data_IF_769444602081
#
_entry.id   IF_769444602081
#
_cell.length_a   1.000
_cell.length_b   1.000
_cell.length_c   1.000
_cell.angle_alpha   90.00
_cell.angle_beta   90.00
_cell.angle_gamma   90.00
#
_symmetry.space_group_name_H-M   'P 1'
#
loop_
_entity.id
_entity.type
_entity.pdbx_description
1 polymer ?
#
# COMPACT_ATOMS: atom_id res chain seq x y z
N UNK A 1 -62.56 66.54 -4.26
CA UNK A 1 -62.73 65.27 -3.83
C UNK A 1 -62.38 64.26 -5.33
N UNK A 2 -61.34 63.82 -5.64
CA UNK A 2 -60.81 63.33 -6.89
C UNK A 2 -59.75 63.81 -7.13
N UNK A 3 -58.62 64.06 -6.14
CA UNK A 3 -57.14 64.08 -7.37
C UNK A 3 -56.14 63.54 -6.45
N UNK A 4 -56.42 62.60 -5.99
CA UNK A 4 -54.84 61.55 -5.05
C UNK A 4 -54.95 60.21 -5.67
N UNK A 5 -54.11 59.90 -7.23
CA UNK A 5 -54.46 58.98 -7.80
C UNK A 5 -53.48 59.36 -9.22
N UNK A 6 -52.88 59.71 -9.17
CA UNK A 6 -52.12 60.24 -10.19
C UNK A 6 -50.52 59.81 -10.33
N UNK A 7 -49.83 59.80 -9.07
CA UNK A 7 -48.60 60.20 -8.60
C UNK A 7 -48.09 59.09 -8.41
N UNK A 8 -48.56 57.92 -8.19
CA UNK A 8 -48.24 56.27 -7.74
C UNK A 8 -48.01 55.43 -8.89
N UNK A 9 -48.19 56.10 -10.50
CA UNK A 9 -47.94 55.18 -11.38
C UNK A 9 -46.64 55.31 -12.24
N UNK A 10 -46.20 56.60 -11.78
CA UNK A 10 -44.48 56.90 -12.78
C UNK A 10 -43.51 57.07 -12.24
N UNK A 11 -43.60 56.36 -10.75
CA UNK A 11 -41.85 55.62 -10.49
C UNK A 11 -41.23 54.44 -10.77
N UNK A 12 -42.07 53.77 -11.61
CA UNK A 12 -41.84 52.01 -11.89
C UNK A 12 -40.90 51.93 -13.24
N UNK A 13 -40.05 52.81 -13.82
CA UNK A 13 -39.42 52.21 -15.04
C UNK A 13 -37.63 53.26 -15.28
N UNK A 14 -37.03 52.84 -14.35
CA UNK A 14 -35.82 53.06 -14.22
C UNK A 14 -34.55 51.92 -14.20
N UNK A 15 -35.16 50.81 -14.47
CA UNK A 15 -34.51 50.05 -14.33
C UNK A 15 -33.71 48.88 -15.88
N UNK A 16 -33.41 50.03 -16.54
CA UNK A 16 -32.36 49.44 -17.26
C UNK A 16 -31.04 49.13 -17.78
N UNK A 17 -30.39 49.93 -17.26
CA UNK A 17 -28.97 49.84 -16.51
C UNK A 17 -28.26 48.97 -15.96
N UNK A 18 -29.03 48.40 -15.33
CA UNK A 18 -28.55 47.71 -13.97
C UNK A 18 -28.58 45.99 -14.18
N UNK A 19 -29.85 45.60 -15.39
CA UNK A 19 -29.86 44.49 -16.31
C UNK A 19 -28.66 43.82 -17.30
N UNK A 20 -28.09 45.01 -18.04
CA UNK A 20 -26.86 44.80 -19.35
C UNK A 20 -25.56 44.28 -18.25
N UNK A 21 -25.42 45.17 -17.07
CA UNK A 21 -24.06 45.00 -16.02
C UNK A 21 -24.31 43.85 -15.48
N UNK A 22 -25.37 43.45 -14.92
CA UNK A 22 -25.58 41.89 -14.19
C UNK A 22 -25.48 40.89 -15.28
N UNK A 23 -26.13 40.76 -16.50
CA UNK A 23 -25.66 39.90 -17.35
C UNK A 23 -24.45 39.92 -17.93
N UNK A 24 -23.63 40.86 -18.33
CA UNK A 24 -22.33 41.15 -18.51
C UNK A 24 -21.63 40.45 -17.51
N UNK A 25 -21.43 40.56 -16.24
CA UNK A 25 -20.81 39.55 -15.04
C UNK A 25 -21.40 38.70 -15.10
N UNK A 26 -22.77 38.10 -14.79
CA UNK A 26 -22.82 36.75 -14.99
C UNK A 26 -22.23 36.07 -15.99
N UNK A 27 -22.74 36.38 -17.70
CA UNK A 27 -21.59 36.04 -18.26
C UNK A 27 -20.29 35.74 -18.13
N UNK A 28 -19.22 36.84 -17.99
CA UNK A 28 -17.62 36.51 -17.11
C UNK A 28 -17.48 35.30 -16.45
N UNK A 29 -18.49 35.17 -15.36
CA UNK A 29 -18.54 34.14 -14.27
C UNK A 29 -18.66 32.62 -14.86
N UNK A 30 -19.70 32.81 -15.73
CA UNK A 30 -19.72 31.22 -16.54
C UNK A 30 -18.52 30.89 -17.24
N UNK A 31 -18.07 32.25 -17.95
CA UNK A 31 -16.49 31.45 -19.02
C UNK A 31 -15.69 31.11 -17.63
N UNK A 32 -15.24 31.94 -17.12
CA UNK A 32 -14.26 31.96 -16.03
C UNK A 32 -14.57 30.48 -15.06
N UNK A 33 -16.05 30.00 -15.11
CA UNK A 33 -16.03 28.84 -14.79
C UNK A 33 -16.31 27.50 -15.36
N UNK A 34 -16.31 27.95 -16.69
CA UNK A 34 -16.14 26.69 -17.71
C UNK A 34 -14.36 26.51 -18.57
N UNK A 35 -13.67 27.77 -18.38
CA UNK A 35 -12.61 27.73 -18.73
C UNK A 35 -11.85 27.16 -17.11
N UNK A 36 -11.94 26.80 -16.16
CA UNK A 36 -11.60 26.32 -15.42
C UNK A 36 -11.96 24.64 -15.26
N UNK A 37 -13.16 24.43 -15.38
CA UNK A 37 -13.63 22.85 -15.59
C UNK A 37 -12.72 22.62 -16.95
N UNK A 38 -12.54 22.97 -18.14
CA UNK A 38 -11.71 22.86 -19.21
C UNK A 38 -10.58 22.19 -19.04
N UNK A 39 -9.97 23.43 -17.79
CA UNK A 39 -8.29 23.24 -17.60
C UNK A 39 -8.59 21.96 -16.32
N UNK A 40 -9.40 21.70 -15.88
CA UNK A 40 -9.49 20.55 -14.69
C UNK A 40 -9.38 19.02 -15.16
N UNK A 41 -10.40 19.22 -16.56
CA UNK A 41 -10.63 18.22 -17.48
C UNK A 41 -9.42 17.78 -18.33
N UNK A 42 -8.73 18.83 -18.94
CA UNK A 42 -7.45 19.09 -19.68
C UNK A 42 -6.30 17.93 -18.57
N UNK A 43 -6.00 18.51 -17.16
CA UNK A 43 -5.32 18.27 -15.96
C UNK A 43 -5.59 16.46 -16.24
N UNK A 44 -7.16 16.24 -15.17
CA UNK A 44 -7.37 14.85 -15.23
C UNK A 44 -6.84 14.13 -16.50
N UNK A 45 -7.12 14.27 -17.84
CA UNK A 45 -6.92 13.49 -19.36
C UNK A 45 -5.59 13.16 -18.82
N UNK A 46 -4.44 14.26 -18.56
CA UNK A 46 -3.23 14.11 -19.11
C UNK A 46 -2.73 13.28 -17.49
N UNK A 47 -3.35 13.21 -16.46
CA UNK A 47 -2.53 12.44 -15.70
C UNK A 47 -3.52 10.91 -15.89
N UNK A 48 -4.22 11.09 -16.62
CA UNK A 48 -4.49 9.87 -16.89
C UNK A 48 -4.02 8.79 -17.91
N UNK A 49 -3.17 9.61 -18.93
CA UNK A 49 -2.21 9.29 -19.57
C UNK A 49 -0.66 8.81 -19.06
N UNK A 50 -0.27 9.95 -17.83
CA UNK A 50 0.88 9.50 -17.30
C UNK A 50 0.64 8.42 -16.36
N UNK A 51 -0.90 7.80 -15.80
CA UNK A 51 -1.01 7.06 -15.19
C UNK A 51 -0.97 6.05 -15.79
N UNK A 52 -1.23 5.58 -17.29
CA UNK A 52 -1.25 4.38 -17.78
C UNK A 52 0.15 3.62 -17.95
N UNK A 53 0.97 4.34 -18.21
CA UNK A 53 2.15 3.95 -17.95
C UNK A 53 2.79 3.22 -16.22
N UNK A 54 1.71 4.01 -15.10
CA UNK A 54 1.84 3.08 -14.12
C UNK A 54 1.31 1.25 -14.26
N UNK A 55 0.41 1.57 -14.91
CA UNK A 55 -0.80 0.66 -15.19
C UNK A 55 -0.83 -0.40 -15.97
N UNK A 56 0.48 -0.19 -17.14
CA UNK A 56 1.36 -1.21 -17.34
C UNK A 56 2.26 -2.29 -16.48
N UNK A 57 2.82 -1.82 -15.30
CA UNK A 57 3.03 -2.73 -14.44
C UNK A 57 2.02 -3.59 -13.67
N UNK A 58 0.79 -3.45 -13.77
CA UNK A 58 0.03 -4.28 -13.48
C UNK A 58 -0.92 -4.97 -14.58
N UNK A 59 0.45 -6.29 -14.70
CA UNK A 59 -0.37 -7.54 -15.72
C UNK A 59 -2.03 -7.83 -15.19
N UNK A 60 -2.34 -8.08 -16.64
CA UNK A 60 -3.67 -8.11 -16.63
C UNK A 60 -4.27 -9.26 -15.99
N UNK A 61 -3.41 -10.25 -14.82
CA UNK A 61 -3.86 -10.94 -14.05
C UNK A 61 -3.62 -10.97 -12.79
N UNK A 62 -3.54 -9.46 -12.44
CA UNK A 62 -3.44 -9.26 -11.15
C UNK A 62 -2.60 -8.99 -10.44
N UNK A 63 -0.89 -9.44 -11.47
CA UNK A 63 0.17 -10.08 -10.98
C UNK A 63 1.21 -8.79 -10.62
N UNK A 64 0.96 -8.07 -9.87
CA UNK A 64 2.10 -7.07 -9.41
C UNK A 64 3.80 -7.03 -9.61
N UNK A 65 4.10 -7.39 -10.99
CA UNK A 65 5.61 -6.98 -11.47
C UNK A 65 5.60 -5.95 -11.84
N UNK A 66 6.40 -5.10 -10.53
CA UNK A 66 7.43 -3.87 -10.11
C UNK A 66 7.83 -5.08 -9.21
N UNK A 67 8.56 -5.54 -9.74
CA UNK A 67 9.84 -6.49 -8.90
C UNK A 67 11.16 -5.44 -8.90
N UNK A 68 11.31 -5.26 -7.37
CA UNK A 68 12.34 -4.35 -7.15
C UNK A 68 12.93 -5.30 -7.13
N UNK A 69 14.49 -4.56 -7.57
CA UNK A 69 15.55 -5.88 -7.46
C UNK A 69 15.95 -6.17 -6.18
N UNK A 70 16.77 -7.33 -6.56
CA UNK A 70 17.13 -7.71 -5.37
C UNK A 70 18.23 -7.04 -4.24
N UNK A 71 18.66 -6.89 -3.15
CA UNK A 71 19.91 -6.30 -2.37
C UNK A 71 20.62 -7.76 -1.90
N UNK A 72 22.15 -7.56 -2.45
CA UNK A 72 23.05 -8.46 -2.01
C UNK A 72 24.17 -8.30 -1.00
N UNK A 73 24.70 -9.18 -0.87
CA UNK A 73 25.84 -9.20 -0.08
C UNK A 73 27.24 -8.86 -1.48
N UNK A 74 28.45 -8.69 -1.14
CA UNK A 74 29.58 -8.78 -2.02
C UNK A 74 29.96 -10.11 -2.23
N UNK A 75 29.19 -11.18 -1.97
CA UNK A 75 29.49 -12.43 -2.50
C UNK A 75 28.21 -12.72 -2.73
N UNK A 76 27.08 -12.40 -3.12
CA UNK A 76 25.98 -12.56 -4.15
C UNK A 76 24.77 -13.28 -3.04
N UNK A 77 24.89 -13.18 -1.86
CA UNK A 77 23.87 -13.80 -0.19
C UNK A 77 22.82 -12.28 -0.46
N UNK A 78 21.44 -13.40 -0.88
CA UNK A 78 20.32 -12.36 -0.23
C UNK A 78 19.95 -11.49 0.86
N UNK A 79 20.34 -10.46 1.20
CA UNK A 79 19.85 -9.10 1.94
C UNK A 79 18.37 -8.62 1.99
N UNK A 80 17.98 -8.30 0.73
CA UNK A 80 16.63 -8.15 0.52
C UNK A 80 16.44 -8.95 -0.70
N UNK A 81 14.84 -9.16 -0.90
CA UNK A 81 14.22 -9.64 -2.05
C UNK A 81 12.62 -9.63 -1.67
N UNK A 82 12.08 -9.65 -3.27
CA UNK A 82 10.68 -9.47 -3.24
C UNK A 82 10.25 -10.53 -2.98
N UNK A 83 9.02 -11.25 -2.11
CA UNK A 83 8.59 -12.53 -2.54
C UNK A 83 7.11 -12.11 -2.71
N UNK A 84 6.41 -13.24 -2.74
CA UNK A 84 4.89 -13.20 -3.28
C UNK A 84 4.47 -13.74 -2.05
N UNK A 85 3.75 -13.33 -0.93
CA UNK A 85 2.72 -13.59 -0.01
C UNK A 85 1.52 -13.57 -0.71
N UNK A 86 0.68 -14.04 0.25
CA UNK A 86 -0.59 -13.60 0.45
C UNK A 86 -1.57 -13.03 1.60
N UNK A 87 -2.38 -12.40 1.40
CA UNK A 87 -3.96 -12.01 2.74
C UNK A 87 -4.74 -13.11 2.96
N UNK A 88 -4.92 -13.56 3.68
CA UNK A 88 -6.02 -14.78 3.79
C UNK A 88 -7.20 -13.70 4.39
N UNK A 89 -7.93 -13.83 3.72
CA UNK A 89 -9.55 -12.67 3.69
C UNK A 89 -11.01 -13.93 3.81
N UNK A 90 -12.11 -13.47 4.56
CA UNK A 90 -12.73 -13.79 4.86
C UNK A 90 -13.89 -13.03 4.42
N UNK A 91 -15.43 -13.66 3.52
CA UNK A 91 -16.45 -12.93 3.00
C UNK A 91 -17.42 -13.66 3.44
N UNK A 92 -18.05 -13.96 5.13
CA UNK A 92 -19.31 -14.37 5.27
C UNK A 92 -20.12 -14.71 4.41
N UNK A 93 -21.12 -13.69 3.69
CA UNK A 93 -21.98 -13.85 2.97
C UNK A 93 -21.93 -14.64 2.37
N UNK A 94 -20.59 -15.13 1.70
CA UNK A 94 -20.51 -16.04 0.55
C UNK A 94 -19.70 -17.27 0.83
N UNK A 95 -19.77 -17.47 2.31
CA UNK A 95 -19.77 -19.13 2.78
C UNK A 95 -21.15 -19.92 2.87
N UNK A 96 -20.90 -20.98 1.69
CA UNK A 96 -21.97 -22.15 1.73
C UNK A 96 -21.81 -23.32 2.72
N UNK A 97 -20.77 -23.29 3.43
CA UNK A 97 -20.27 -24.39 4.88
C UNK A 97 -19.65 -23.63 5.56
N UNK A 98 -20.24 -23.35 6.32
CA UNK A 98 -19.46 -22.28 8.04
C UNK A 98 -18.59 -23.23 8.71
N UNK A 99 -18.98 -24.74 9.14
CA UNK A 99 -18.14 -25.96 9.69
C UNK A 99 -16.73 -26.06 9.15
N UNK A 100 -16.95 -26.15 7.46
CA UNK A 100 -15.77 -26.56 6.79
C UNK A 100 -14.91 -25.34 6.80
N UNK A 101 -15.35 -24.39 6.51
CA UNK A 101 -14.65 -22.98 6.45
C UNK A 101 -13.80 -22.46 7.91
N UNK A 102 -14.75 -23.00 9.05
CA UNK A 102 -14.20 -22.58 10.52
C UNK A 102 -12.97 -23.54 10.81
N UNK A 103 -13.48 -25.12 10.25
CA UNK A 103 -11.98 -25.76 10.41
C UNK A 103 -10.76 -25.96 9.82
N UNK A 104 -10.87 -25.22 8.27
CA UNK A 104 -9.94 -24.74 7.73
C UNK A 104 -9.21 -23.57 7.93
N UNK A 105 -9.86 -22.29 8.76
CA UNK A 105 -9.51 -21.19 9.30
C UNK A 105 -8.17 -21.79 10.85
N UNK A 106 -9.27 -22.77 11.49
CA UNK A 106 -8.77 -23.51 12.47
C UNK A 106 -7.01 -24.27 12.18
N UNK A 107 -7.55 -24.62 11.10
CA UNK A 107 -6.09 -26.14 10.61
C UNK A 107 -5.27 -24.78 10.32
N UNK A 108 -5.54 -23.70 9.38
CA UNK A 108 -4.30 -23.01 9.04
C UNK A 108 -3.97 -22.35 10.01
N UNK A 109 -4.32 -21.85 10.91
CA UNK A 109 -3.89 -20.77 12.16
C UNK A 109 -4.76 -21.29 13.82
N UNK A 110 -4.11 -22.38 14.09
CA UNK A 110 -4.76 -22.91 15.43
C UNK A 110 -4.96 -21.90 16.65
N UNK A 111 -3.41 -21.09 16.88
CA UNK A 111 -3.13 -20.32 18.11
C UNK A 111 -3.72 -19.24 17.70
N UNK A 112 -3.62 -18.74 16.78
CA UNK A 112 -4.78 -17.53 16.77
C UNK A 112 -6.57 -17.91 16.45
N UNK A 113 -6.92 -18.64 15.64
CA UNK A 113 -8.11 -18.94 15.52
C UNK A 113 -8.36 -20.06 16.16
N UNK A 114 -8.77 -20.20 17.66
CA UNK A 114 -9.39 -21.58 17.73
C UNK A 114 -10.79 -22.10 17.32
N UNK A 115 -11.10 -22.91 17.10
CA UNK A 115 -12.32 -23.35 16.26
C UNK A 115 -13.66 -22.50 16.66
N UNK A 116 -13.82 -22.38 18.36
CA UNK A 116 -15.03 -21.20 18.50
C UNK A 116 -14.86 -20.39 17.51
N UNK A 117 -13.96 -19.50 17.86
CA UNK A 117 -13.38 -18.34 17.48
C UNK A 117 -13.74 -18.05 15.98
N UNK A 118 -13.35 -18.96 15.24
CA UNK A 118 -13.56 -19.50 13.68
C UNK A 118 -14.89 -19.15 13.41
N UNK A 119 -16.10 -19.91 14.07
CA UNK A 119 -17.34 -20.23 13.70
C UNK A 119 -18.27 -19.01 13.97
N UNK A 120 -17.67 -18.27 14.79
CA UNK A 120 -18.15 -16.90 15.77
C UNK A 120 -17.76 -15.51 14.15
N UNK A 121 -16.55 -15.86 14.00
CA UNK A 121 -16.23 -15.18 12.89
C UNK A 121 -16.80 -15.34 11.22
N UNK A 122 -16.97 -16.45 11.18
CA UNK A 122 -17.64 -17.23 9.78
C UNK A 122 -19.26 -16.75 9.99
N UNK A 123 -19.98 -16.77 10.99
CA UNK A 123 -21.17 -16.73 11.36
C UNK A 123 -21.42 -14.94 11.48
N UNK A 124 -20.61 -13.80 11.56
CA UNK A 124 -19.92 -12.97 11.75
C UNK A 124 -21.16 -11.85 10.63
N UNK A 125 -22.18 -10.77 11.04
CA UNK A 125 -22.76 -10.25 10.10
C UNK A 125 -21.77 -8.97 9.29
N UNK A 126 -20.35 -9.31 8.93
CA UNK A 126 -19.24 -8.79 8.85
C UNK A 126 -19.22 -8.97 6.82
N UNK A 127 -19.24 -7.98 6.30
CA UNK A 127 -19.10 -7.79 4.67
C UNK A 127 -17.59 -8.98 4.29
N UNK A 128 -16.82 -8.26 4.85
CA UNK A 128 -15.23 -9.14 4.77
C UNK A 128 -14.09 -8.75 5.70
N UNK A 129 -13.39 -9.15 6.18
CA UNK A 129 -12.42 -9.69 7.10
C UNK A 129 -11.39 -10.26 6.23
N UNK A 130 -9.99 -9.08 6.84
CA UNK A 130 -8.64 -9.92 6.93
C UNK A 130 -8.53 -11.11 8.01
N UNK A 131 -8.35 -12.00 7.55
CA UNK A 131 -8.00 -13.53 8.88
C UNK A 131 -6.28 -12.72 8.51
N UNK A 132 -5.79 -13.36 7.87
CA UNK A 132 -3.65 -12.97 8.29
C UNK A 132 -3.31 -11.86 7.20
N UNK A 133 -2.51 -10.95 7.51
CA UNK A 133 -2.33 -10.24 6.56
C UNK A 133 -0.66 -11.09 6.40
N UNK A 134 0.02 -11.09 5.33
CA UNK A 134 1.20 -12.04 5.03
C UNK A 134 1.58 -13.23 5.98
N UNK A 135 0.51 -13.90 5.03
CA UNK A 135 0.27 -15.54 5.71
C UNK A 135 1.27 -16.42 4.54
N UNK A 136 2.00 -17.19 5.79
CA UNK A 136 3.27 -18.03 5.62
C UNK A 136 2.77 -19.14 4.23
N UNK A 137 3.51 -19.48 3.65
CA UNK A 137 3.33 -20.44 2.25
C UNK A 137 2.22 -21.61 2.85
N UNK A 138 2.93 -22.34 3.94
CA UNK A 138 2.34 -23.46 4.35
C UNK A 138 0.50 -22.83 4.75
N UNK A 139 0.54 -22.30 5.96
CA UNK A 139 -1.49 -21.27 5.96
C UNK A 139 -1.91 -21.00 4.27
N UNK A 140 -1.63 -20.46 3.37
CA UNK A 140 -1.63 -20.25 2.38
C UNK A 140 -2.43 -21.81 1.58
N UNK A 141 -1.37 -22.16 1.64
CA UNK A 141 -1.78 -23.55 0.84
C UNK A 141 -2.40 -24.53 1.68
N UNK A 142 -2.90 -24.47 2.59
CA UNK A 142 -4.21 -24.64 3.91
C UNK A 142 -5.57 -24.51 2.95
N UNK A 143 -5.37 -23.26 3.29
CA UNK A 143 -6.55 -22.73 2.32
C UNK A 143 -6.84 -23.03 1.07
N UNK A 144 -5.68 -22.54 0.45
CA UNK A 144 -6.04 -23.24 -1.08
C UNK A 144 -6.57 -24.48 -1.43
N UNK A 145 -5.82 -25.32 -1.23
CA UNK A 145 -6.45 -26.87 -0.54
C UNK A 145 -7.59 -27.07 -0.73
N UNK A 146 -8.18 -26.37 0.62
CA UNK A 146 -9.44 -26.34 1.06
C UNK A 146 -10.95 -25.85 0.15
N UNK A 147 -10.26 -25.01 -1.19
CA UNK A 147 -11.47 -24.25 -1.80
C UNK A 147 -12.20 -24.30 -1.39
N UNK A 148 -12.86 -23.71 -0.43
CA UNK A 148 -14.20 -23.54 0.29
C UNK A 148 -14.60 -21.20 -0.28
N UNK A 149 -15.56 -21.27 -0.60
CA UNK A 149 -16.39 -20.68 -1.03
C UNK A 149 -16.64 -19.39 0.25
N UNK A 150 -16.21 -18.02 -0.19
CA UNK A 150 -16.14 -17.10 0.92
C UNK A 150 -14.33 -16.84 1.62
N UNK A 151 -13.62 -17.77 1.74
CA UNK A 151 -12.38 -18.04 1.86
C UNK A 151 -10.86 -17.98 0.58
N UNK A 152 -11.06 -16.71 0.95
CA UNK A 152 -9.95 -15.69 -0.67
C UNK A 152 -8.70 -15.51 -0.19
N UNK A 153 -7.42 -16.31 -1.09
CA UNK A 153 -6.64 -15.27 -1.00
C UNK A 153 -6.19 -13.99 -2.01
N UNK A 154 -5.64 -13.32 -1.53
CA UNK A 154 -5.14 -12.06 -1.56
C UNK A 154 -4.00 -12.19 -2.10
N UNK A 155 -3.22 -12.34 -3.48
CA UNK A 155 -1.97 -12.26 -3.81
C UNK A 155 -1.38 -11.06 -3.37
N UNK A 156 -0.09 -11.01 -2.47
CA UNK A 156 0.71 -9.24 -2.80
C UNK A 156 1.99 -9.46 -2.56
N UNK A 157 2.74 -8.76 -3.20
CA UNK A 157 4.31 -8.55 -3.08
C UNK A 157 4.40 -8.21 -2.09
N UNK A 158 5.77 -8.40 -1.01
CA UNK A 158 6.42 -8.15 0.11
C UNK A 158 7.99 -7.95 0.28
N UNK A 159 8.54 -7.44 0.27
CA UNK A 159 9.96 -7.22 0.61
C UNK A 159 10.15 -8.30 1.83
N UNK A 160 10.97 -9.13 1.76
CA UNK A 160 11.45 -10.38 2.63
C UNK A 160 13.09 -9.61 2.83
N UNK A 161 13.84 -9.79 4.51
CA UNK A 161 14.70 -9.50 4.87
C UNK A 161 15.02 -10.69 5.23
N UNK A 162 16.37 -11.93 4.66
CA UNK A 162 15.88 -13.14 5.16
C UNK A 162 17.47 -12.70 6.76
N UNK A 163 18.44 -11.83 6.21
CA UNK A 163 19.14 -11.88 7.27
C UNK A 163 18.66 -10.80 8.72
N UNK A 164 17.40 -10.38 8.69
CA UNK A 164 16.79 -9.47 9.48
C UNK A 164 18.05 -8.10 10.42
N UNK A 165 17.83 -8.32 11.66
CA UNK A 165 18.58 -7.01 12.58
C UNK A 165 20.05 -7.49 12.10
N UNK A 166 20.61 -8.41 11.36
CA UNK A 166 22.38 -8.06 11.12
C UNK A 166 22.08 -6.94 10.06
N UNK A 167 21.57 -6.54 8.96
CA UNK A 167 21.66 -5.27 7.88
C UNK A 167 20.90 -4.48 8.27
N UNK A 168 19.73 -4.58 9.19
CA UNK A 168 18.75 -3.49 9.28
C UNK A 168 19.16 -1.91 8.89
N UNK A 169 20.10 -1.45 9.73
CA UNK A 169 20.42 -0.14 9.55
C UNK A 169 21.07 0.36 8.13
N UNK A 170 22.05 -0.30 7.57
CA UNK A 170 22.68 -0.41 6.07
C UNK A 170 21.26 -0.71 5.17
N UNK A 171 20.64 -1.80 5.10
CA UNK A 171 19.81 -2.37 4.07
C UNK A 171 18.61 -1.88 4.34
N UNK A 172 18.39 -1.24 5.66
CA UNK A 172 16.54 -0.40 5.39
C UNK A 172 15.83 -1.06 5.49
N UNK A 173 14.28 -0.41 5.17
CA UNK A 173 12.98 -1.33 4.61
C UNK A 173 12.37 -0.54 3.89
N UNK A 174 11.56 -0.68 3.34
CA UNK A 174 10.55 -0.38 2.47
C UNK A 174 9.07 0.15 3.02
N UNK A 175 8.01 0.97 3.03
CA UNK A 175 7.06 1.14 3.11
C UNK A 175 5.78 0.24 2.79
N UNK A 176 4.16 0.40 3.14
CA UNK A 176 3.55 -0.40 2.36
C UNK A 176 3.30 0.13 0.98
N UNK A 177 3.68 1.17 0.86
CA UNK A 177 4.14 1.39 -1.04
C UNK A 177 4.78 1.20 -1.26
N UNK A 178 5.38 -0.02 -1.31
CA UNK A 178 6.80 0.04 -2.07
C UNK A 178 7.94 1.11 -1.94
N UNK A 179 7.88 2.38 -1.36
CA UNK A 179 9.14 2.95 -0.91
C UNK A 179 10.19 3.13 -0.57
N UNK A 180 11.48 2.98 -0.39
CA UNK A 180 12.46 3.15 0.59
C UNK A 180 12.55 3.72 1.80
N UNK A 181 12.42 3.08 2.62
CA UNK A 181 12.35 4.37 3.75
C UNK A 181 13.46 4.95 4.68
N UNK A 182 14.29 3.67 4.86
CA UNK A 182 15.89 3.91 4.89
C UNK A 182 16.75 3.21 4.73
N UNK A 183 18.29 3.61 5.23
CA UNK A 183 19.21 2.28 4.41
C UNK A 183 19.33 2.57 2.63
N UNK A 184 19.79 1.68 2.54
CA UNK A 184 20.48 1.59 0.69
C UNK A 184 19.16 1.46 -0.13
N UNK A 185 17.87 1.01 0.64
CA UNK A 185 16.01 0.83 0.29
C UNK A 185 16.11 2.06 -0.10
N UNK A 186 16.48 3.37 0.55
CA UNK A 186 16.20 4.64 0.64
C UNK A 186 17.01 5.20 -1.00
N UNK A 187 18.08 5.17 -0.08
CA UNK A 187 19.02 5.93 -1.28
C UNK A 187 19.14 5.38 -2.81
N UNK A 188 19.03 4.18 -2.67
CA UNK A 188 18.61 3.19 -4.51
C UNK A 188 17.36 2.94 -4.73
N UNK A 189 15.93 3.79 -3.82
CA UNK A 189 15.30 3.66 -4.22
C UNK A 189 14.65 3.54 -5.46
N UNK A 190 14.94 4.45 -6.52
CA UNK A 190 14.84 4.85 -8.09
C UNK A 190 15.63 3.62 -8.85
N UNK A 191 16.93 2.65 -8.64
CA UNK A 191 17.72 2.36 -8.97
C UNK A 191 16.79 1.00 -8.78
N UNK A 192 16.60 0.79 -7.69
CA UNK A 192 15.73 -0.58 -7.50
C UNK A 192 14.52 -1.09 -8.01
N UNK A 193 13.53 0.49 -8.08
CA UNK A 193 12.46 0.31 -8.91
C UNK A 193 12.51 0.03 -10.31
N UNK A 194 13.69 0.50 -10.84
CA UNK A 194 13.97 0.66 -12.82
C UNK A 194 14.24 -0.59 -13.26
N UNK A 195 15.25 -1.21 -12.49
CA UNK A 195 15.88 -2.46 -12.71
C UNK A 195 16.01 -3.73 -12.39
N UNK A 196 15.96 -4.72 -13.03
CA UNK A 196 15.88 -6.14 -12.40
C UNK A 196 17.45 -6.72 -11.97
N UNK A 197 18.71 -5.82 -12.35
CA UNK A 197 19.74 -6.41 -11.44
C UNK A 197 19.58 -6.01 -10.28
N UNK A 198 20.30 -6.89 -9.53
CA UNK A 198 20.71 -7.17 -8.20
C UNK A 198 21.42 -5.60 -7.93
N UNK A 199 21.15 -5.20 -7.17
CA UNK A 199 22.00 -3.95 -6.25
C UNK A 199 23.03 -4.36 -5.37
N UNK A 200 24.43 -4.82 -5.69
CA UNK A 200 25.63 -4.94 -4.85
C UNK A 200 25.94 -3.89 -3.21
N UNK A 201 25.61 -4.57 -2.54
CA UNK A 201 26.65 -3.68 -1.29
C UNK A 201 28.02 -4.13 -1.34
N UNK A 202 29.06 -3.83 -0.51
CA UNK A 202 30.52 -4.11 -0.15
C UNK A 202 30.63 -4.57 1.03
N UNK A 203 29.42 -5.06 1.50
CA UNK A 203 29.18 -6.04 2.84
C UNK A 203 29.24 -7.31 2.72
N UNK A 204 29.38 -8.09 3.82
CA UNK A 204 29.89 -9.50 3.85
C UNK A 204 29.10 -9.85 5.04
N UNK A 205 28.05 -11.28 4.36
CA UNK A 205 27.23 -11.73 5.60
C UNK A 205 27.98 -12.42 7.03
N UNK A 206 29.06 -12.88 6.48
CA UNK A 206 29.88 -13.93 7.38
C UNK A 206 30.48 -13.15 7.93
N UNK A 207 31.26 -12.20 7.50
CA UNK A 207 32.09 -11.67 8.90
C UNK A 207 31.10 -10.65 9.65
N UNK A 208 29.55 -10.00 9.00
CA UNK A 208 28.90 -9.48 10.15
C UNK A 208 28.41 -10.17 10.85
N UNK A 209 27.78 -11.81 10.93
CA UNK A 209 27.57 -12.62 11.28
C UNK A 209 28.40 -13.08 12.81
N UNK A 210 29.97 -12.93 12.49
CA UNK A 210 30.72 -13.17 13.00
C UNK A 210 30.99 -12.51 14.96
N UNK A 211 30.40 -11.44 13.92
CA UNK A 211 30.87 -9.69 14.85
C UNK A 211 29.86 -9.27 15.43
N UNK A 212 28.60 -9.91 15.31
CA UNK A 212 27.15 -9.67 15.71
C UNK A 212 27.24 -10.66 17.18
N UNK A 213 27.60 -12.38 16.98
CA UNK A 213 27.75 -13.06 18.24
C UNK A 213 28.94 -12.67 19.02
N UNK A 214 29.70 -12.48 18.41
CA UNK A 214 31.10 -12.20 19.30
C UNK A 214 30.73 -10.82 20.29
N UNK A 215 30.37 -9.97 19.65
CA UNK A 215 29.47 -8.16 20.47
C UNK A 215 28.63 -8.72 21.32
N UNK A 216 27.56 -9.95 21.01
CA UNK A 216 26.85 -9.97 21.82
C UNK A 216 27.05 -10.86 22.76
N UNK A 217 27.74 -11.91 22.42
CA UNK A 217 28.29 -12.69 23.93
C UNK A 217 29.51 -11.82 24.67
N UNK A 218 30.00 -11.06 24.59
CA UNK A 218 30.38 -9.90 25.24
C UNK A 218 29.70 -9.11 25.97
N UNK A 219 28.95 -8.39 25.24
CA UNK A 219 27.64 -7.94 26.44
C UNK A 219 26.92 -8.40 27.02
N UNK A 220 26.52 -9.94 27.03
CA UNK A 220 26.33 -11.06 28.19
C UNK A 220 27.10 -11.02 29.16
N UNK A 221 28.13 -11.32 28.99
CA UNK A 221 29.02 -11.45 29.66
C UNK A 221 29.99 -10.23 31.20
N UNK A 222 30.12 -9.13 30.28
CA UNK A 222 30.28 -8.22 30.86
C UNK A 222 29.03 -7.07 31.54
N UNK A 223 27.92 -7.65 31.14
CA UNK A 223 26.62 -6.51 31.23
C UNK A 223 27.15 -5.51 30.92
N UNK A 224 27.49 -4.99 29.45
CA UNK A 224 27.57 -4.02 28.87
C UNK A 224 26.45 -3.16 28.09
N UNK A 225 25.91 -1.65 27.91
CA UNK A 225 25.20 -1.26 27.52
C UNK A 225 25.50 -1.22 26.26
N UNK A 226 26.17 -1.46 25.24
CA UNK A 226 26.75 -1.07 24.12
C UNK A 226 27.90 -1.79 23.84
N UNK A 227 28.19 -2.39 22.43
CA UNK A 227 29.67 -3.13 22.00
C UNK A 227 29.98 -2.42 20.30
N UNK A 228 30.75 -2.20 20.01
CA UNK A 228 31.15 -2.23 18.40
C UNK A 228 32.61 -2.51 18.44
N UNK A 229 32.75 -3.09 17.28
CA UNK A 229 33.80 -4.10 16.45
C UNK A 229 34.28 -2.97 14.87
N UNK A 230 35.46 -2.80 15.16
CA UNK A 230 35.85 -2.45 13.69
C UNK A 230 37.09 -3.51 13.38
N UNK A 231 36.86 -3.97 11.86
CA UNK A 231 37.47 -4.98 10.98
C UNK A 231 38.66 -4.06 10.20
N UNK A 232 39.74 -3.66 9.99
CA UNK A 232 40.78 -2.80 8.82
C UNK A 232 41.16 -4.05 8.18
N UNK A 233 41.64 -4.02 7.16
CA UNK A 233 42.71 -4.41 6.16
C UNK A 233 43.92 -3.85 6.24
#
# INVERSE_FOLDING_TARGET
>A
MFEIGRDIFSRGISGNSNNKTARVRLRVVYYVLVAMFALFAVRTLLLGIEGTDRSRLAGADGEWVASRADIVDRNGDILAKNIVSGHIMLRPPYVKNPDAVANAIHKAMPYEYPLAKALDLVNSNRRFMYLKKFASDAQRKIIEDARLEGLEIESVQTRKYPKRRLFSHAVGFVGVDGHGLEGAELIYDDYLRENTDPLRLSLDSRIQSVFYEQLSLAMQLYKAKGAMGLLMN
#
